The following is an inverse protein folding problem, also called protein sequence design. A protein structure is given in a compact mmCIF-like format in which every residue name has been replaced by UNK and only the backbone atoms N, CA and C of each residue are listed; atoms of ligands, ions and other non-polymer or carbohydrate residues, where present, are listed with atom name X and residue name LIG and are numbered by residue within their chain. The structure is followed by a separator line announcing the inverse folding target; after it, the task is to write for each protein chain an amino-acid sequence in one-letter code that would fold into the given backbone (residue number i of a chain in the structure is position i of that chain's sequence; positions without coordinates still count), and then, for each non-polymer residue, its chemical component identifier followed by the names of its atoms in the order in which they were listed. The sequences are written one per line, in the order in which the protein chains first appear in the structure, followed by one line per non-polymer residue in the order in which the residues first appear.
data_IF_767088453050
#
_entry.id   IF_767088453050
#
_cell.length_a   1.000
_cell.length_b   1.000
_cell.length_c   1.000
_cell.angle_alpha   90.00
_cell.angle_beta   90.00
_cell.angle_gamma   90.00
#
_symmetry.space_group_name_H-M   'P 1'
#
loop_
_entity.id
_entity.type
_entity.pdbx_description
1 polymer ?
#
# COMPACT_ATOMS: atom_id res chain seq x y z
N UNK A 1 30.13 -26.58 29.18
CA UNK A 1 28.94 -26.82 28.29
C UNK A 1 27.66 -26.37 28.39
N UNK A 2 27.14 -26.05 29.73
CA UNK A 2 26.06 -24.47 30.16
C UNK A 2 26.57 -23.34 29.51
N UNK A 3 28.03 -22.71 30.25
CA UNK A 3 27.86 -21.39 29.67
C UNK A 3 28.29 -21.17 28.37
N UNK A 4 28.87 -22.52 27.26
CA UNK A 4 28.17 -22.69 25.84
C UNK A 4 27.11 -22.57 25.14
N UNK A 5 26.03 -23.72 25.76
CA UNK A 5 24.16 -23.40 25.79
C UNK A 5 24.26 -21.68 25.78
N UNK A 6 24.54 -21.52 27.03
CA UNK A 6 23.96 -19.81 27.50
C UNK A 6 24.31 -18.76 26.46
N UNK A 7 25.83 -18.71 25.88
CA UNK A 7 26.54 -18.10 24.87
C UNK A 7 25.47 -17.98 23.16
N UNK A 8 25.26 -19.54 22.84
CA UNK A 8 24.38 -19.89 22.23
C UNK A 8 23.26 -18.92 21.89
N UNK A 9 22.49 -19.30 23.06
CA UNK A 9 21.12 -18.53 23.35
C UNK A 9 21.22 -17.07 23.22
N UNK A 10 22.14 -16.32 23.65
CA UNK A 10 22.29 -14.76 23.70
C UNK A 10 22.93 -14.20 22.31
N UNK A 11 23.33 -15.25 21.18
CA UNK A 11 23.74 -14.74 20.01
C UNK A 11 22.88 -14.99 18.78
N UNK A 12 21.46 -16.06 19.38
CA UNK A 12 20.31 -16.37 18.80
C UNK A 12 19.51 -15.22 19.09
N UNK A 13 19.28 -14.86 20.52
CA UNK A 13 18.13 -13.90 20.68
C UNK A 13 18.37 -12.50 19.83
N UNK A 14 19.63 -11.84 19.35
CA UNK A 14 19.74 -10.75 18.27
C UNK A 14 19.28 -10.92 16.94
N UNK A 15 19.05 -12.15 16.65
CA UNK A 15 19.26 -12.19 15.04
C UNK A 15 17.60 -12.30 14.60
N UNK A 16 16.96 -12.43 15.98
CA UNK A 16 15.08 -12.57 16.02
C UNK A 16 14.24 -11.34 16.01
N UNK A 17 14.64 -10.04 16.53
CA UNK A 17 14.11 -8.93 16.83
C UNK A 17 15.14 -7.93 16.08
N UNK A 18 15.97 -8.09 14.73
CA UNK A 18 16.04 -7.31 14.03
C UNK A 18 15.16 -6.09 13.55
N UNK A 19 14.12 -4.80 13.80
CA UNK A 19 13.16 -4.18 13.06
C UNK A 19 14.21 -4.50 11.41
N UNK A 20 12.80 -4.94 10.41
CA UNK A 20 12.82 -4.95 9.19
C UNK A 20 13.45 -3.37 9.38
N UNK A 21 14.46 -2.88 8.85
CA UNK A 21 14.64 -1.38 8.86
C UNK A 21 13.70 -0.48 7.75
N UNK A 22 12.76 -0.26 8.43
CA UNK A 22 12.58 1.54 7.58
C UNK A 22 11.72 2.05 7.01
N UNK A 23 10.22 0.89 6.53
CA UNK A 23 9.27 1.51 6.13
C UNK A 23 8.09 0.51 6.80
N UNK A 24 7.60 1.00 7.67
CA UNK A 24 6.27 0.46 7.54
C UNK A 24 5.11 0.46 6.75
N UNK A 25 4.85 -0.63 5.52
CA UNK A 25 4.43 -0.12 4.58
C UNK A 25 2.99 -0.39 5.24
N UNK A 26 2.48 0.65 5.28
CA UNK A 26 1.03 1.07 5.31
C UNK A 26 -0.05 0.59 4.23
N UNK A 27 -0.63 -0.67 3.88
CA UNK A 27 -1.20 -0.73 2.99
C UNK A 27 -2.91 0.08 2.90
N UNK A 28 -2.65 0.91 3.70
CA UNK A 28 -3.54 1.71 4.26
C UNK A 28 -3.42 3.35 4.22
N UNK A 29 -2.24 3.71 3.13
CA UNK A 29 -1.76 5.47 3.64
C UNK A 29 -3.25 6.42 3.29
N UNK A 30 -4.00 6.09 2.94
CA UNK A 30 -5.13 6.45 2.69
C UNK A 30 -6.49 6.01 2.91
N UNK A 31 -6.54 6.16 4.51
CA UNK A 31 -7.68 5.02 4.94
C UNK A 31 -9.17 5.50 4.83
N UNK A 32 -9.23 6.34 4.20
CA UNK A 32 -10.45 6.92 3.41
C UNK A 32 -10.73 6.64 2.26
N UNK A 33 -10.27 6.08 1.30
CA UNK A 33 -9.85 5.81 0.11
C UNK A 33 -10.44 3.62 -0.08
N UNK A 34 -11.10 3.27 -0.72
CA UNK A 34 -11.26 1.75 -1.00
C UNK A 34 -10.02 1.32 -1.25
N UNK A 35 -9.50 0.08 -0.53
CA UNK A 35 -8.10 -0.21 -0.48
C UNK A 35 -6.93 0.33 -0.26
N UNK A 36 -7.20 1.70 0.33
CA UNK A 36 -6.15 2.56 0.31
C UNK A 36 -5.86 3.81 -0.70
N UNK A 37 -6.15 3.22 -2.09
CA UNK A 37 -6.02 3.88 -3.21
C UNK A 37 -7.40 4.73 -4.34
N UNK A 38 -8.43 3.95 -4.20
CA UNK A 38 -9.61 4.10 -5.07
C UNK A 38 -10.86 4.95 -4.41
N UNK A 39 -10.88 6.45 -5.02
CA UNK A 39 -11.44 6.93 -4.60
C UNK A 39 -13.56 6.57 -5.13
N UNK A 40 -14.36 7.19 -4.41
CA UNK A 40 -15.79 6.95 -4.67
C UNK A 40 -16.52 5.25 -4.91
N UNK A 41 -15.87 4.49 -4.15
CA UNK A 41 -16.42 3.21 -4.08
C UNK A 41 -16.93 3.03 -2.64
N UNK A 42 -18.16 3.06 -2.17
CA UNK A 42 -18.49 2.72 -0.92
C UNK A 42 -18.64 1.47 -0.53
N UNK A 43 -18.79 0.44 -1.52
CA UNK A 43 -19.22 -1.10 -1.77
C UNK A 43 -18.28 -1.56 -2.11
N UNK A 44 -17.72 -3.06 -1.64
CA UNK A 44 -17.02 -4.39 -1.85
C UNK A 44 -17.40 -5.00 -3.02
N UNK A 45 -18.29 -4.48 -4.00
CA UNK A 45 -19.31 -5.20 -5.06
C UNK A 45 -18.36 -5.81 -6.31
N UNK A 46 -17.32 -4.21 -6.44
CA UNK A 46 -16.46 -3.75 -8.01
C UNK A 46 -15.20 -4.23 -7.92
N UNK A 47 -14.85 -5.64 -7.42
CA UNK A 47 -12.92 -5.63 -7.01
C UNK A 47 -12.28 -5.65 -7.92
N UNK A 48 -12.39 -5.69 -9.03
CA UNK A 48 -11.82 -5.80 -9.95
C UNK A 48 -12.18 -5.69 -11.62
N UNK A 49 -13.59 -5.61 -11.55
CA UNK A 49 -14.04 -5.25 -13.09
C UNK A 49 -15.17 -4.38 -12.66
N UNK A 50 -15.63 -3.29 -13.69
CA UNK A 50 -16.82 -2.29 -13.74
C UNK A 50 -17.84 -3.03 -14.17
N UNK A 51 -18.23 -3.41 -13.97
CA UNK A 51 -19.68 -4.39 -14.37
C UNK A 51 -20.54 -3.62 -15.63
N UNK A 52 -20.68 -2.35 -14.86
CA UNK A 52 -21.99 -1.31 -15.57
C UNK A 52 -21.02 -0.64 -16.21
N UNK A 53 -21.54 -0.92 -17.87
CA UNK A 53 -21.01 -0.40 -19.08
C UNK A 53 -21.34 0.78 -19.05
N UNK A 54 -22.36 1.69 -18.35
CA UNK A 54 -22.53 3.28 -18.37
C UNK A 54 -21.20 4.15 -17.50
N UNK A 55 -20.46 3.04 -16.89
CA UNK A 55 -19.56 3.83 -16.28
C UNK A 55 -18.25 3.69 -17.06
N UNK A 56 -17.98 3.45 -18.33
CA UNK A 56 -16.90 3.36 -18.69
C UNK A 56 -16.98 4.65 -19.68
N UNK A 57 -15.98 4.99 -20.30
CA UNK A 57 -15.72 6.25 -21.24
C UNK A 57 -16.26 5.91 -22.72
N UNK A 58 -16.68 6.48 -23.14
CA UNK A 58 -17.04 6.76 -24.40
C UNK A 58 -16.20 6.09 -25.46
N UNK A 59 -16.16 5.14 -26.17
CA UNK A 59 -15.23 4.71 -27.02
C UNK A 59 -14.28 4.21 -26.70
N UNK A 60 -13.88 4.22 -25.42
CA UNK A 60 -12.27 3.79 -24.84
C UNK A 60 -11.76 4.94 -24.50
N UNK A 61 -11.99 6.27 -24.98
CA UNK A 61 -11.41 7.39 -24.50
C UNK A 61 -11.39 8.39 -23.19
N UNK A 62 -10.05 8.33 -23.18
CA UNK A 62 -10.00 8.98 -21.38
C UNK A 62 -9.65 10.53 -22.49
N UNK A 63 -10.37 11.43 -22.21
CA UNK A 63 -9.97 13.07 -22.00
C UNK A 63 -8.98 13.58 -20.75
N UNK A 64 -8.06 14.28 -21.12
CA UNK A 64 -7.26 14.79 -19.90
C UNK A 64 -6.88 16.16 -19.82
N UNK A 65 -6.23 16.60 -19.22
CA UNK A 65 -5.91 18.07 -18.84
C UNK A 65 -4.71 18.13 -17.89
N UNK A 66 -3.50 18.54 -18.32
CA UNK A 66 -2.73 18.91 -17.00
C UNK A 66 -2.96 19.71 -16.31
N UNK A 67 -2.98 19.64 -14.64
CA UNK A 67 -3.40 20.22 -13.87
C UNK A 67 -1.71 21.20 -13.26
N UNK A 68 -1.86 22.61 -13.61
CA UNK A 68 -0.73 23.02 -13.16
C UNK A 68 0.40 22.97 -12.40
N UNK A 69 -0.29 21.71 -10.84
CA UNK A 69 0.45 21.60 -10.08
C UNK A 69 0.96 19.88 -10.68
N UNK A 70 0.79 19.18 -11.11
CA UNK A 70 1.47 18.14 -11.55
C UNK A 70 3.35 18.11 -11.65
N UNK A 71 3.68 19.15 -11.42
CA UNK A 71 5.16 19.46 -11.35
C UNK A 71 5.62 19.64 -10.25
N UNK A 72 4.52 20.04 -9.14
CA UNK A 72 4.49 20.66 -7.92
C UNK A 72 5.10 19.20 -6.83
N UNK A 73 6.18 18.75 -6.60
CA UNK A 73 6.05 18.04 -5.23
C UNK A 73 5.48 18.40 -4.15
N UNK A 74 4.58 18.05 -3.39
CA UNK A 74 3.97 18.26 -1.97
C UNK A 74 4.96 17.86 -1.14
N UNK A 75 5.29 19.23 -0.18
CA UNK A 75 6.48 18.50 0.46
C UNK A 75 6.20 18.81 1.73
#
# INVERSE_FOLDING_TARGET
MVILLGLLLLCAGKTLAAPLDGVEYSPMENPDLFGGDIAGIETDEDRSAIPNKTRLWPNGIVPFVEDPGLKETVR
#
